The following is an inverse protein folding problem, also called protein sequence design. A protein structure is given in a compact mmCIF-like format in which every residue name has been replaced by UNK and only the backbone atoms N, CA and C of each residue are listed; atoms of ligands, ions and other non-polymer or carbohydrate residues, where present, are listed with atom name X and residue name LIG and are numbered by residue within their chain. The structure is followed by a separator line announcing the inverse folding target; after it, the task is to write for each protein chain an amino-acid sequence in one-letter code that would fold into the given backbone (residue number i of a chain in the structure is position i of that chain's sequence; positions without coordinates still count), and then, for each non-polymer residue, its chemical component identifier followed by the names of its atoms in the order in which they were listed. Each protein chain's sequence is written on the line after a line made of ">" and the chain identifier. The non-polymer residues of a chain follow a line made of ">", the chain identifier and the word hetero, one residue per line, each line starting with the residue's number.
data_IF_115084088699
#
_entry.id   IF_115084088699
#
_cell.length_a   1.000
_cell.length_b   1.000
_cell.length_c   1.000
_cell.angle_alpha   90.00
_cell.angle_beta   90.00
_cell.angle_gamma   90.00
#
_symmetry.space_group_name_H-M   'P 1'
#
loop_
_entity.id
_entity.type
_entity.pdbx_description
1 polymer ?
#
# COMPACT_ATOMS: atom_id res chain seq x y z
N UNK A 1 -15.04 9.81 1.15
CA UNK A 1 -13.85 10.43 2.07
C UNK A 1 -13.87 8.41 2.74
N UNK A 2 -14.44 7.76 2.42
CA UNK A 2 -14.48 6.56 2.53
C UNK A 2 -13.67 5.34 2.15
N UNK A 3 -13.03 4.14 2.35
CA UNK A 3 -12.14 3.58 1.48
C UNK A 3 -10.49 4.08 1.40
N UNK A 4 -10.87 3.87 0.11
CA UNK A 4 -9.39 4.72 -1.18
C UNK A 4 -9.92 5.71 -1.19
N UNK A 5 -9.56 6.96 -0.65
CA UNK A 5 -10.20 8.50 -1.32
C UNK A 5 -9.31 8.78 -2.74
N UNK A 6 -10.11 9.20 -3.96
CA UNK A 6 -9.77 9.61 -4.44
C UNK A 6 -10.82 10.72 -5.35
N UNK A 7 -10.63 11.67 -6.67
CA UNK A 7 -11.49 12.20 -7.86
C UNK A 7 -12.45 11.51 -7.74
N UNK A 8 -13.59 12.37 -7.54
CA UNK A 8 -14.87 11.65 -8.10
C UNK A 8 -15.49 12.66 -8.66
N UNK A 9 -16.47 12.16 -10.19
CA UNK A 9 -16.99 13.23 -11.02
C UNK A 9 -18.51 12.85 -10.79
N UNK A 10 -19.25 13.72 -10.39
CA UNK A 10 -20.75 13.82 -10.36
C UNK A 10 -21.16 14.70 -11.45
N UNK A 11 -22.37 14.17 -12.74
CA UNK A 11 -22.56 14.54 -13.64
C UNK A 11 -24.33 14.99 -13.56
N UNK A 12 -24.90 16.22 -13.52
CA UNK A 12 -26.21 15.94 -13.47
C UNK A 12 -26.63 16.76 -14.09
N UNK A 13 -27.74 15.84 -15.13
CA UNK A 13 -28.38 16.29 -16.53
C UNK A 13 -29.19 17.58 -16.50
N UNK A 14 -29.06 18.68 -17.23
CA UNK A 14 -29.62 19.78 -16.80
C UNK A 14 -31.65 20.04 -16.98
N UNK A 15 -31.98 19.12 -17.08
CA UNK A 15 -33.19 18.44 -17.04
C UNK A 15 -33.56 18.23 -15.51
N UNK A 16 -32.55 17.61 -14.71
CA UNK A 16 -32.66 17.37 -13.35
C UNK A 16 -32.30 18.71 -12.55
N UNK A 17 -31.11 19.25 -13.11
CA UNK A 17 -31.13 20.34 -11.84
C UNK A 17 -32.16 21.50 -12.13
N UNK A 18 -32.96 21.74 -13.06
CA UNK A 18 -34.00 22.45 -13.10
C UNK A 18 -35.19 21.81 -12.61
N UNK A 19 -35.26 20.41 -12.01
CA UNK A 19 -36.77 20.34 -11.03
C UNK A 19 -36.89 20.23 -10.24
N UNK A 20 -38.17 20.57 -9.99
CA UNK A 20 -38.62 21.26 -8.08
C UNK A 20 -38.36 19.78 -7.31
N UNK A 21 -37.62 20.29 -6.34
CA UNK A 21 -37.81 19.28 -5.36
C UNK A 21 -38.34 19.64 -4.08
N UNK A 22 -38.80 18.79 -2.91
CA UNK A 22 -38.82 18.99 -1.71
C UNK A 22 -37.87 17.72 -0.69
N UNK A 23 -36.76 19.20 -0.62
CA UNK A 23 -35.82 19.01 0.65
C UNK A 23 -36.17 18.12 2.16
N UNK A 24 -37.56 17.99 2.45
CA UNK A 24 -37.82 17.53 3.61
C UNK A 24 -38.13 16.09 3.38
N UNK A 25 -38.45 15.09 2.53
CA UNK A 25 -38.89 14.30 1.60
C UNK A 25 -37.73 13.51 1.48
N UNK A 26 -36.57 13.56 0.80
CA UNK A 26 -35.25 13.26 0.43
C UNK A 26 -34.53 13.00 1.35
N UNK A 27 -33.71 11.87 1.39
CA UNK A 27 -33.02 11.31 2.16
C UNK A 27 -31.45 11.48 1.68
N UNK A 28 -31.00 11.74 2.88
CA UNK A 28 -29.63 12.14 2.72
C UNK A 28 -28.66 11.01 2.29
N UNK A 29 -27.11 11.38 2.15
CA UNK A 29 -26.51 10.06 2.28
C UNK A 29 -25.55 10.08 3.34
N UNK A 30 -25.82 8.64 4.32
CA UNK A 30 -25.13 8.05 5.10
C UNK A 30 -24.17 7.33 4.92
N UNK A 31 -22.80 7.94 5.38
CA UNK A 31 -21.85 7.11 4.63
C UNK A 31 -21.82 5.60 5.38
N UNK A 32 -21.53 4.98 5.01
CA UNK A 32 -21.55 3.32 5.88
C UNK A 32 -20.75 3.63 6.56
N UNK A 33 -20.74 2.59 7.64
CA UNK A 33 -19.85 2.34 9.30
C UNK A 33 -18.82 1.09 8.78
N UNK A 34 -17.64 1.35 8.18
CA UNK A 34 -16.54 0.56 7.70
C UNK A 34 -15.80 0.19 9.27
N UNK A 35 -16.07 -0.69 10.18
CA UNK A 35 -15.28 -1.49 10.91
C UNK A 35 -14.50 -2.66 10.58
N UNK A 36 -13.40 -2.48 10.58
CA UNK A 36 -12.27 -3.66 10.44
C UNK A 36 -12.63 -4.59 11.46
N UNK A 37 -12.88 -5.85 10.64
CA UNK A 37 -13.06 -7.10 12.12
C UNK A 37 -11.46 -7.34 12.61
N UNK A 38 -11.65 -6.36 13.58
CA UNK A 38 -9.98 -6.61 14.53
C UNK A 38 -9.53 -8.08 14.74
N UNK A 39 -10.80 -8.92 15.33
CA UNK A 39 -10.20 -10.51 15.51
C UNK A 39 -8.97 -10.95 14.08
N UNK A 40 -9.89 -10.58 13.15
CA UNK A 40 -9.38 -11.15 11.56
C UNK A 40 -7.69 -10.23 11.68
N UNK A 41 -7.63 -9.21 11.62
CA UNK A 41 -6.27 -8.58 11.63
C UNK A 41 -5.64 -8.83 12.61
N UNK A 42 -5.63 -9.11 13.86
CA UNK A 42 -4.84 -9.96 15.00
C UNK A 42 -4.48 -10.87 15.04
N UNK A 43 -5.08 -12.21 13.68
CA UNK A 43 -5.16 -12.98 13.32
C UNK A 43 -4.02 -13.52 12.31
N UNK A 44 -4.30 -12.39 10.62
CA UNK A 44 -3.15 -11.88 9.83
C UNK A 44 -1.47 -11.16 10.74
N UNK A 45 -1.62 -10.42 11.23
CA UNK A 45 -0.63 -9.75 11.76
C UNK A 45 0.21 -11.10 12.82
N UNK A 46 -0.54 -12.06 13.27
CA UNK A 46 0.61 -13.23 13.60
C UNK A 46 1.32 -14.06 12.37
N UNK A 47 0.26 -14.52 11.04
CA UNK A 47 0.87 -14.69 10.65
C UNK A 47 2.02 -14.10 10.02
N UNK A 48 2.17 -12.78 9.49
CA UNK A 48 2.67 -11.69 8.94
C UNK A 48 3.96 -12.19 9.77
N UNK A 49 3.99 -12.01 11.76
CA UNK A 49 5.15 -12.00 12.07
C UNK A 49 5.91 -13.29 12.13
N UNK A 50 4.85 -14.43 12.10
CA UNK A 50 5.57 -16.11 11.69
C UNK A 50 7.08 -16.01 10.38
N UNK A 51 6.31 -15.54 9.45
CA UNK A 51 6.73 -15.17 8.20
C UNK A 51 8.46 -14.24 7.91
N UNK A 52 7.78 -13.09 9.16
CA UNK A 52 9.01 -11.95 9.02
C UNK A 52 10.22 -12.86 10.05
N UNK A 53 9.51 -13.40 10.90
CA UNK A 53 11.09 -14.67 11.94
C UNK A 53 11.83 -15.33 11.06
N UNK A 54 11.17 -16.01 9.94
CA UNK A 54 11.27 -16.92 9.35
C UNK A 54 12.20 -16.44 7.97
N UNK A 55 12.91 -14.80 7.75
CA UNK A 55 13.04 -14.68 6.45
C UNK A 55 14.19 -14.02 6.98
N UNK A 56 15.14 -14.35 5.71
CA UNK A 56 16.38 -14.07 5.63
C UNK A 56 16.73 -12.97 5.50
N UNK A 57 16.20 -12.52 4.73
CA UNK A 57 16.31 -11.20 4.08
C UNK A 57 14.93 -10.07 3.49
N UNK A 58 14.00 -9.70 4.74
CA UNK A 58 13.07 -9.48 4.45
C UNK A 58 13.39 -7.73 4.03
N UNK A 59 12.50 -7.22 3.30
CA UNK A 59 12.26 -6.04 2.87
C UNK A 59 11.31 -5.05 3.15
N UNK A 60 11.49 -3.93 3.49
CA UNK A 60 10.17 -3.03 3.56
C UNK A 60 10.00 -2.42 2.43
N UNK A 61 8.66 -2.12 1.89
CA UNK A 61 8.21 -1.43 0.54
C UNK A 61 7.23 -0.23 0.80
N UNK A 62 7.78 0.54 0.84
CA UNK A 62 6.80 1.83 1.25
C UNK A 62 5.79 2.81 0.13
N UNK A 63 4.86 2.68 0.37
CA UNK A 63 4.07 3.49 -0.47
C UNK A 63 3.27 4.97 -0.16
N UNK A 64 2.78 5.44 -1.08
CA UNK A 64 2.14 6.46 -0.56
C UNK A 64 0.81 6.28 0.37
N UNK A 65 0.43 5.29 0.57
CA UNK A 65 -0.86 4.75 1.49
C UNK A 65 -0.34 4.99 2.94
N UNK A 66 0.75 4.75 3.08
CA UNK A 66 1.55 5.17 4.80
C UNK A 66 0.87 7.02 4.87
N UNK A 67 1.07 7.70 4.17
CA UNK A 67 0.91 9.65 4.14
C UNK A 67 -0.93 8.99 4.57
N UNK A 68 -1.52 8.69 3.15
CA UNK A 68 -2.95 8.57 2.83
C UNK A 68 -3.45 8.08 4.59
N UNK A 69 -2.77 7.21 5.44
CA UNK A 69 -3.52 6.68 6.38
C UNK A 69 -3.27 7.39 7.61
N UNK A 70 -2.32 8.75 7.77
CA UNK A 70 -1.37 9.17 8.81
C UNK A 70 -0.80 8.11 9.60
N UNK A 71 -0.13 7.39 9.06
CA UNK A 71 0.47 6.29 9.41
C UNK A 71 2.62 6.50 9.48
N UNK A 72 2.60 7.34 9.29
CA UNK A 72 4.03 7.97 9.38
C UNK A 72 4.62 7.88 10.49
N UNK A 73 4.30 8.13 11.37
CA UNK A 73 4.91 7.54 12.63
C UNK A 73 5.58 6.35 13.00
N UNK A 74 3.95 5.51 12.95
CA UNK A 74 4.02 4.28 13.43
C UNK A 74 4.99 3.30 11.93
N UNK A 75 5.26 3.59 11.03
CA UNK A 75 6.06 3.23 9.87
C UNK A 75 7.53 3.21 9.76
N UNK A 76 8.00 4.46 10.85
CA UNK A 76 9.16 5.07 11.29
C UNK A 76 9.36 4.30 12.49
N UNK A 77 8.46 3.90 13.55
CA UNK A 77 8.59 3.10 14.71
C UNK A 77 9.14 1.86 14.15
N UNK A 78 8.21 0.93 13.33
CA UNK A 78 8.32 -0.28 13.03
C UNK A 78 10.03 -0.46 12.19
N UNK A 79 10.44 0.13 11.53
CA UNK A 79 11.78 0.81 10.70
C UNK A 79 12.89 0.39 11.28
N UNK A 80 12.96 1.05 12.52
CA UNK A 80 13.50 1.47 13.74
C UNK A 80 13.74 -0.03 14.46
N UNK A 81 12.57 -0.49 14.80
CA UNK A 81 12.62 -1.41 15.14
C UNK A 81 13.29 -2.76 14.63
N UNK A 82 13.00 -2.65 13.33
CA UNK A 82 13.33 -3.93 12.72
C UNK A 82 14.49 -3.73 11.86
N UNK A 83 15.21 -2.63 11.75
CA UNK A 83 16.28 -1.95 11.13
C UNK A 83 16.05 -2.84 9.34
N UNK A 84 15.15 -2.92 9.26
CA UNK A 84 15.64 -3.94 7.77
C UNK A 84 15.58 -2.83 6.66
N UNK A 85 16.13 -2.92 5.82
CA UNK A 85 16.50 -2.33 4.12
C UNK A 85 14.66 -1.65 3.44
N UNK A 86 14.51 -0.36 3.61
CA UNK A 86 13.55 0.05 3.16
C UNK A 86 14.02 0.50 1.50
N UNK A 87 12.80 0.04 0.49
CA UNK A 87 12.83 0.63 -0.69
C UNK A 87 11.66 1.20 -0.69
N UNK A 88 11.47 2.76 -1.35
CA UNK A 88 10.54 3.42 -1.56
C UNK A 88 9.97 3.12 -2.76
N UNK A 89 8.34 3.85 -2.79
CA UNK A 89 7.89 4.39 -4.60
C UNK A 89 8.02 5.43 -4.10
N UNK A 90 8.09 6.21 -5.95
CA UNK A 90 8.99 7.96 -6.02
C UNK A 90 7.63 8.62 -5.11
N UNK A 91 6.60 8.44 -5.06
CA UNK A 91 5.65 9.57 -4.46
C UNK A 91 5.40 9.22 -2.32
N UNK A 92 6.23 8.39 -2.03
CA UNK A 92 6.43 7.55 -0.84
C UNK A 92 7.97 8.17 -0.58
N UNK A 93 8.55 8.85 -1.36
CA UNK A 93 10.36 9.41 -0.85
C UNK A 93 10.99 10.01 0.27
N UNK A 94 9.92 11.25 1.08
CA UNK A 94 9.54 11.64 2.33
C UNK A 94 9.37 10.77 3.65
N UNK A 95 9.06 9.69 3.49
CA UNK A 95 8.70 8.81 4.53
C UNK A 95 9.81 8.50 5.77
N UNK A 96 11.32 8.35 4.93
CA UNK A 96 12.48 8.68 5.22
C UNK A 96 12.88 9.53 4.57
N UNK A 97 14.52 10.22 5.73
CA UNK A 97 15.17 10.54 5.36
C UNK A 97 16.35 9.96 4.35
N UNK A 98 17.06 10.34 3.32
CA UNK A 98 18.01 10.35 2.46
C UNK A 98 19.20 9.43 3.00
N UNK A 99 19.14 9.97 3.95
CA UNK A 99 20.88 9.66 4.92
C UNK A 99 20.17 8.53 6.00
N UNK A 100 19.28 8.14 6.24
CA UNK A 100 18.71 6.92 7.08
C UNK A 100 19.13 5.66 6.46
N UNK A 101 20.10 5.29 7.68
CA UNK A 101 20.81 3.79 7.33
C UNK A 101 19.87 2.45 6.63
N UNK A 102 18.65 2.80 7.34
CA UNK A 102 17.68 1.60 6.23
C UNK A 102 17.26 2.03 5.29
N UNK A 103 17.00 3.10 4.54
CA UNK A 103 16.40 3.64 3.35
C UNK A 103 17.93 3.08 2.22
N UNK A 104 17.32 2.87 1.31
CA UNK A 104 18.43 2.11 0.24
C UNK A 104 18.05 2.80 -1.41
N UNK A 105 16.61 3.19 -1.68
CA UNK A 105 16.66 3.95 -2.28
C UNK A 105 15.06 3.67 -2.96
N UNK A 106 15.07 3.44 -4.50
CA UNK A 106 13.39 3.56 -5.19
C UNK A 106 13.41 2.28 -5.93
N UNK A 107 12.46 1.63 -6.28
CA UNK A 107 12.21 0.33 -7.29
C UNK A 107 11.06 1.11 -8.15
N UNK A 108 11.58 0.04 -9.24
CA UNK A 108 10.49 0.52 -10.47
C UNK A 108 11.23 1.10 -11.81
N UNK A 109 10.81 1.59 -12.77
CA UNK A 109 11.49 1.97 -14.40
C UNK A 109 12.31 3.29 -14.03
N UNK A 110 11.80 3.72 -12.47
CA UNK A 110 12.33 5.32 -12.84
C UNK A 110 13.39 5.11 -11.10
N UNK A 111 13.59 3.65 -10.74
CA UNK A 111 14.26 3.78 -9.66
C UNK A 111 15.56 3.29 -9.49
N UNK A 112 16.33 3.23 -8.57
CA UNK A 112 17.87 3.46 -8.73
C UNK A 112 18.20 1.56 -8.90
N UNK A 113 19.45 1.75 -8.92
CA UNK A 113 20.33 0.19 -8.96
C UNK A 113 20.36 -0.79 -7.66
N UNK A 114 20.50 0.50 -6.63
CA UNK A 114 19.97 -0.05 -5.28
C UNK A 114 18.85 -0.83 -5.03
N UNK A 115 17.93 -0.06 -5.08
CA UNK A 115 16.08 -0.52 -4.65
C UNK A 115 15.87 -1.24 -5.56
N UNK A 116 16.08 -1.41 -6.71
CA UNK A 116 15.82 -2.49 -7.57
C UNK A 116 16.53 -3.62 -7.58
N UNK A 117 17.94 -4.03 -6.74
CA UNK A 117 18.62 -5.30 -6.08
C UNK A 117 18.02 -5.33 -5.47
N UNK A 118 17.61 -4.55 -4.29
CA UNK A 118 17.31 -4.99 -2.99
C UNK A 118 16.01 -5.98 -3.23
N UNK A 119 14.83 -5.47 -3.62
CA UNK A 119 13.86 -6.07 -3.98
C UNK A 119 14.02 -7.18 -4.43
N UNK A 120 14.94 -7.28 -5.88
CA UNK A 120 15.05 -8.89 -6.21
C UNK A 120 15.84 -10.27 -5.81
N UNK A 121 16.36 -9.48 -4.83
CA UNK A 121 17.20 -10.18 -3.96
C UNK A 121 16.52 -10.51 -2.39
N UNK A 122 15.09 -9.89 -2.15
CA UNK A 122 14.68 -10.45 -1.02
C UNK A 122 14.13 -11.27 -1.22
N UNK A 123 14.06 -12.71 0.14
CA UNK A 123 12.80 -13.63 0.50
C UNK A 123 11.59 -13.65 0.98
N UNK A 124 11.34 -12.20 1.50
CA UNK A 124 9.88 -11.91 2.18
C UNK A 124 9.99 -9.76 1.54
N UNK A 125 9.06 -9.30 1.12
CA UNK A 125 8.68 -8.63 0.22
C UNK A 125 7.26 -7.45 1.30
N UNK A 126 7.55 -6.75 2.11
CA UNK A 126 6.56 -6.39 3.09
C UNK A 126 6.14 -5.39 2.67
N UNK A 127 5.09 -5.28 1.66
CA UNK A 127 4.54 -3.87 0.96
C UNK A 127 3.52 -2.86 1.87
N UNK A 128 3.52 -2.01 2.48
CA UNK A 128 2.67 -1.15 2.98
C UNK A 128 2.30 0.07 2.25
N UNK A 129 1.23 0.18 1.71
CA UNK A 129 0.27 1.42 1.14
C UNK A 129 0.54 1.75 -0.26
N UNK A 130 1.13 0.27 -0.76
CA UNK A 130 1.67 0.78 -2.48
C UNK A 130 0.93 -0.22 -2.92
N UNK A 131 0.26 0.26 -4.13
CA UNK A 131 -0.01 -0.80 -5.51
C UNK A 131 0.23 -1.28 -5.94
N UNK A 132 1.54 -1.41 -6.16
CA UNK A 132 2.63 -2.27 -6.63
C UNK A 132 2.17 -1.96 -8.16
N UNK A 133 1.99 -0.68 -9.30
CA UNK A 133 1.51 -0.45 -10.32
C UNK A 133 2.81 -1.01 -11.39
N UNK A 134 2.06 -0.78 -12.59
CA UNK A 134 3.39 -1.29 -13.82
C UNK A 134 4.90 -0.62 -13.52
N UNK A 135 4.59 0.70 -13.63
CA UNK A 135 6.27 1.11 -13.42
C UNK A 135 6.98 0.74 -12.47
N UNK A 136 6.23 -0.03 -11.16
CA UNK A 136 7.04 -0.57 -10.04
C UNK A 136 7.57 -1.90 -10.22
N UNK A 137 6.60 -2.76 -11.01
CA UNK A 137 6.88 -4.40 -11.25
C UNK A 137 7.70 -4.74 -12.64
N UNK A 138 7.19 -3.77 -13.36
CA UNK A 138 7.36 -4.26 -15.25
C UNK A 138 6.05 -4.61 -15.61
N UNK A 139 6.22 -4.99 -16.74
CA UNK A 139 5.39 -5.82 -17.28
C UNK A 139 5.48 -7.28 -17.34
N UNK A 140 6.35 -7.91 -17.10
CA UNK A 140 6.70 -9.26 -16.48
C UNK A 140 6.66 -9.87 -15.12
N UNK A 141 5.60 -10.15 -14.52
CA UNK A 141 5.29 -9.89 -13.08
C UNK A 141 6.20 -11.60 -12.87
N UNK A 142 6.45 -12.44 -13.38
CA UNK A 142 7.42 -13.03 -13.10
C UNK A 142 8.21 -13.20 -12.78
N UNK A 143 9.20 -12.28 -12.94
CA UNK A 143 10.51 -11.60 -13.03
C UNK A 143 10.32 -10.65 -11.46
N UNK A 144 9.36 -9.96 -11.16
CA UNK A 144 9.41 -8.87 -10.25
C UNK A 144 9.85 -10.09 -8.46
N UNK A 145 10.61 -9.73 -7.91
CA UNK A 145 11.08 -10.59 -6.60
C UNK A 145 10.54 -11.99 -6.50
N UNK A 146 11.49 -12.50 -7.46
CA UNK A 146 11.07 -13.73 -7.93
C UNK A 146 10.90 -14.92 -6.66
N UNK A 147 12.10 -14.59 -5.79
CA UNK A 147 12.00 -15.49 -4.42
C UNK A 147 11.27 -15.17 -3.23
N UNK A 148 10.87 -14.32 -3.27
CA UNK A 148 10.03 -13.71 -2.12
C UNK A 148 8.49 -14.05 -2.17
N UNK A 149 8.66 -14.36 -0.71
CA UNK A 149 7.01 -14.20 -0.68
C UNK A 149 6.52 -12.78 0.18
N UNK A 150 5.67 -12.62 -0.40
CA UNK A 150 4.94 -11.31 -0.48
C UNK A 150 3.55 -10.53 0.43
N UNK A 151 3.83 -10.07 1.66
CA UNK A 151 3.22 -9.37 2.53
C UNK A 151 2.16 -8.55 1.71
N UNK A 152 1.48 -7.89 1.84
CA UNK A 152 1.02 -6.60 1.57
C UNK A 152 -0.21 -5.82 2.52
N UNK A 153 -0.10 -4.79 2.70
CA UNK A 153 -1.10 -3.93 3.61
C UNK A 153 -1.21 -2.96 2.93
N UNK A 154 -2.98 -2.85 2.29
CA UNK A 154 -3.65 -1.85 2.19
C UNK A 154 -5.03 -2.09 2.11
N UNK A 155 -5.52 -1.30 2.47
CA UNK A 155 -7.23 -0.82 2.15
C UNK A 155 -7.96 -1.31 1.25
N UNK A 156 -7.07 -1.44 0.20
CA UNK A 156 -8.16 -1.77 -1.26
C UNK A 156 -7.96 -3.11 -0.86
N UNK A 157 -8.85 -4.30 -0.97
CA UNK A 157 -8.71 -5.74 -1.06
C UNK A 157 -8.23 -6.29 -2.58
N UNK A 158 -9.21 -5.58 -3.26
CA UNK A 158 -9.15 -5.62 -5.18
C UNK A 158 -7.20 -5.85 -5.67
N UNK A 159 -6.83 -4.44 -4.71
CA UNK A 159 -5.68 -4.65 -4.87
C UNK A 159 -4.56 -5.78 -4.51
N UNK A 160 -4.97 -6.48 -3.58
CA UNK A 160 -4.29 -7.52 -2.88
C UNK A 160 -4.35 -8.67 -3.80
N UNK A 161 -5.63 -8.60 -4.43
CA UNK A 161 -5.70 -10.11 -5.50
C UNK A 161 -6.11 -9.71 -7.12
N UNK A 162 -4.97 -8.81 -7.32
CA UNK A 162 -4.57 -8.47 -8.73
C UNK A 162 -3.73 -9.34 -9.28
N UNK A 163 -3.71 -10.37 -10.57
CA UNK A 163 -3.09 -11.30 -10.67
C UNK A 163 -1.44 -10.93 -11.35
N UNK A 164 -1.12 -9.63 -10.78
CA UNK A 164 0.28 -9.51 -11.12
C UNK A 164 1.31 -10.14 -10.13
N UNK A 165 0.96 -10.88 -9.19
CA UNK A 165 1.88 -11.72 -7.90
C UNK A 165 1.07 -11.85 -7.10
N UNK A 166 1.43 -12.89 -6.33
CA UNK A 166 0.71 -13.74 -5.31
C UNK A 166 1.34 -13.38 -4.24
N UNK A 167 -0.02 -12.59 -3.67
CA UNK A 167 0.07 -12.31 -1.63
C UNK A 167 -0.25 -13.53 -1.01
N UNK A 168 0.48 -13.26 0.22
CA UNK A 168 0.79 -14.76 0.82
C UNK A 168 -0.37 -14.58 1.96
#
# INVERSE_FOLDING_TARGET
>A
QSGRPGPVWVEIPVDVQGATINPDILKGFTPPDEEADKADLESKVGECLEMIAAAERPVLYSGYGIHLSGAEESFQALVDATGFPVVSSWNATDLLPSDHESFIGHCGILGDRAGNFTVQNADLLIIIGSRMSIPQTGYNFDLFAREAKIIMVDIDETEMHKPSFNVE
#
